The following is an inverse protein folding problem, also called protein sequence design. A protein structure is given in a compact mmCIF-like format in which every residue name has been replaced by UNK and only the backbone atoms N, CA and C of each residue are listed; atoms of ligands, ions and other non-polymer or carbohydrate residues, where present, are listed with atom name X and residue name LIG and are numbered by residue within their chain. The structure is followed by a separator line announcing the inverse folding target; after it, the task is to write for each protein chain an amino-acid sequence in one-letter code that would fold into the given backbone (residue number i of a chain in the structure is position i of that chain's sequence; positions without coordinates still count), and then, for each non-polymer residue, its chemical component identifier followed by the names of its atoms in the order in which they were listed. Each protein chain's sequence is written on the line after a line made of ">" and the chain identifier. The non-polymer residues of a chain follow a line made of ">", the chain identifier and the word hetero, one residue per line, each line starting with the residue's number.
data_IF_758800588240
#
_entry.id   IF_758800588240
#
_cell.length_a   1.000
_cell.length_b   1.000
_cell.length_c   1.000
_cell.angle_alpha   90.00
_cell.angle_beta   90.00
_cell.angle_gamma   90.00
#
_symmetry.space_group_name_H-M   'P 1'
#
loop_
_entity.id
_entity.type
_entity.pdbx_description
1 polymer ?
#
# COMPACT_ATOMS: atom_id res chain seq x y z
N UNK A 1 -6.44 -13.75 -19.64
CA UNK A 1 -7.16 -12.57 -19.51
C UNK A 1 -5.75 -12.14 -18.82
N UNK A 2 -5.93 -10.98 -19.99
CA UNK A 2 -4.45 -10.25 -19.42
C UNK A 2 -4.73 -9.28 -18.75
N UNK A 3 -4.30 -9.11 -17.49
CA UNK A 3 -4.25 -7.88 -16.21
C UNK A 3 -3.20 -7.64 -15.98
N UNK A 4 -3.88 -6.00 -16.38
CA UNK A 4 -2.91 -4.93 -16.25
C UNK A 4 -2.92 -3.91 -15.14
N UNK A 5 -2.46 -3.83 -13.92
CA UNK A 5 -2.73 -3.02 -12.76
C UNK A 5 -2.62 -1.26 -12.95
N UNK A 6 -1.66 -1.32 -14.32
CA UNK A 6 -1.92 0.18 -14.77
C UNK A 6 -3.25 0.99 -15.35
N UNK A 7 -4.43 -0.13 -16.00
CA UNK A 7 -5.48 0.49 -15.94
C UNK A 7 -6.59 0.76 -14.64
N UNK A 8 -5.65 0.03 -13.46
CA UNK A 8 -6.93 0.34 -12.38
C UNK A 8 -6.76 1.78 -12.43
N UNK A 9 -7.92 1.89 -12.18
CA UNK A 9 -8.35 3.59 -11.59
C UNK A 9 -9.27 4.07 -10.38
N UNK A 10 -9.43 2.81 -9.56
CA UNK A 10 -10.24 3.02 -8.35
C UNK A 10 -10.26 2.15 -7.56
N UNK A 11 -10.31 2.08 -6.50
CA UNK A 11 -10.16 1.62 -5.24
C UNK A 11 -10.92 0.21 -5.02
N UNK A 12 -12.32 0.35 -6.12
CA UNK A 12 -13.14 -1.03 -6.05
C UNK A 12 -12.72 -2.11 -7.01
N UNK A 13 -12.29 -0.96 -8.03
CA UNK A 13 -11.31 -2.36 -9.17
C UNK A 13 -10.15 -3.09 -8.32
N UNK A 14 -9.17 -1.92 -7.23
CA UNK A 14 -8.24 -2.66 -6.48
C UNK A 14 -8.55 -3.63 -5.98
N UNK A 15 -9.66 -3.06 -4.90
CA UNK A 15 -10.26 -4.73 -3.77
C UNK A 15 -10.85 -6.35 -4.16
N UNK A 16 -11.05 -6.02 -6.00
CA UNK A 16 -11.45 -7.14 -6.46
C UNK A 16 -10.11 -7.59 -7.00
N UNK A 17 -9.10 -6.67 -7.29
CA UNK A 17 -7.52 -7.60 -7.74
C UNK A 17 -6.65 -8.08 -5.80
N UNK A 18 -7.22 -7.28 -5.50
CA UNK A 18 -5.80 -7.51 -3.67
C UNK A 18 -6.75 -8.84 -3.51
N UNK A 19 -7.59 -8.81 -3.14
CA UNK A 19 -8.45 -9.89 -2.33
C UNK A 19 -7.88 -11.47 -2.80
N UNK A 20 -7.67 -11.58 -4.26
CA UNK A 20 -7.34 -12.94 -4.81
C UNK A 20 -5.46 -13.14 -4.94
N UNK A 21 -4.75 -12.04 -4.28
CA UNK A 21 -3.40 -12.17 -4.27
C UNK A 21 -2.25 -13.02 -3.63
N UNK A 22 -1.40 -13.52 -3.74
CA UNK A 22 -1.01 -14.34 -2.94
C UNK A 22 0.83 -13.95 -3.16
N UNK A 23 1.75 -14.13 -2.69
CA UNK A 23 3.05 -13.75 -2.36
C UNK A 23 3.11 -14.85 -3.21
N UNK A 24 4.67 -14.77 -3.45
CA UNK A 24 5.44 -15.99 -3.68
C UNK A 24 6.98 -15.32 -3.74
N UNK A 25 8.12 -16.40 -3.42
CA UNK A 25 9.76 -16.04 -4.38
C UNK A 25 10.18 -17.19 -5.17
N UNK A 26 10.85 -16.33 -6.32
CA UNK A 26 11.74 -17.47 -6.88
C UNK A 26 12.90 -18.20 -6.17
N UNK A 27 13.18 -18.86 -7.13
CA UNK A 27 14.38 -19.56 -6.41
C UNK A 27 15.78 -18.53 -7.12
N UNK A 28 15.67 -17.21 -7.83
CA UNK A 28 16.40 -16.60 -7.82
C UNK A 28 16.25 -15.01 -6.56
N UNK A 29 15.27 -15.17 -5.77
CA UNK A 29 15.11 -14.36 -4.63
C UNK A 29 13.98 -13.29 -5.29
N UNK A 30 13.93 -13.24 -6.67
CA UNK A 30 12.61 -12.36 -6.83
C UNK A 30 11.23 -12.21 -6.02
N UNK A 31 11.08 -11.34 -5.61
CA UNK A 31 9.68 -11.45 -4.85
C UNK A 31 8.23 -11.15 -5.71
N UNK A 32 7.39 -11.67 -5.28
CA UNK A 32 6.23 -11.71 -6.14
C UNK A 32 4.76 -11.40 -5.78
N UNK A 33 3.94 -10.89 -6.65
CA UNK A 33 2.36 -11.46 -6.57
C UNK A 33 1.89 -12.03 -7.62
N UNK A 34 1.37 -13.20 -7.47
CA UNK A 34 0.65 -13.74 -8.57
C UNK A 34 -1.13 -13.78 -7.96
N UNK A 35 -2.04 -13.37 -9.19
CA UNK A 35 -3.64 -13.54 -9.00
C UNK A 35 -3.98 -14.85 -9.85
N UNK A 36 -4.34 -15.93 -8.67
CA UNK A 36 -5.50 -17.02 -9.14
C UNK A 36 -5.98 -16.73 -10.56
N UNK A 37 -6.10 -17.10 -11.99
CA UNK A 37 -6.82 -16.96 -12.76
C UNK A 37 -6.29 -15.67 -14.04
N UNK A 38 -5.11 -15.46 -13.69
CA UNK A 38 -4.16 -14.51 -14.38
C UNK A 38 -3.10 -15.12 -14.74
N UNK A 39 -2.45 -15.39 -15.75
CA UNK A 39 -1.26 -15.04 -16.73
C UNK A 39 0.07 -14.79 -16.36
N UNK A 40 0.05 -13.39 -15.48
CA UNK A 40 0.91 -12.24 -15.33
C UNK A 40 1.31 -12.21 -13.61
N UNK A 41 2.29 -12.35 -13.45
CA UNK A 41 3.22 -12.32 -12.15
C UNK A 41 3.66 -11.02 -12.18
N UNK A 42 3.25 -10.06 -10.58
CA UNK A 42 3.80 -8.58 -10.71
C UNK A 42 5.06 -8.49 -9.26
N UNK A 43 5.73 -7.71 -9.23
CA UNK A 43 6.57 -6.92 -8.22
C UNK A 43 6.01 -7.33 -6.67
N UNK A 44 6.39 -8.05 -5.83
CA UNK A 44 5.57 -7.43 -4.32
C UNK A 44 4.75 -6.16 -4.17
N UNK A 45 5.44 -5.06 -4.12
CA UNK A 45 5.64 -3.47 -4.08
C UNK A 45 4.01 -3.16 -5.46
N UNK A 46 3.70 -3.95 -6.09
CA UNK A 46 3.19 -3.22 -7.07
C UNK A 46 1.45 -3.21 -6.31
N UNK A 47 1.14 -3.56 -5.74
CA UNK A 47 -0.50 -3.51 -5.36
C UNK A 47 -0.41 -2.16 -4.23
N UNK A 48 0.78 -2.23 -3.70
CA UNK A 48 0.90 -1.20 -2.15
C UNK A 48 1.57 0.11 -2.68
N UNK A 49 1.91 -0.02 -4.17
CA UNK A 49 2.57 1.30 -4.94
C UNK A 49 1.12 1.81 -6.06
N UNK A 50 0.52 0.88 -6.48
CA UNK A 50 -0.72 1.26 -7.15
C UNK A 50 -1.70 2.07 -5.94
N UNK A 51 -1.95 1.65 -4.88
CA UNK A 51 -2.95 2.31 -3.65
C UNK A 51 -2.39 3.54 -3.31
N UNK A 52 -0.84 3.82 -3.03
CA UNK A 52 -0.23 4.63 -3.07
C UNK A 52 -0.96 6.01 -4.13
N UNK A 53 -0.63 5.30 -5.03
CA UNK A 53 -1.10 6.40 -6.64
C UNK A 53 -2.49 6.88 -6.31
N UNK A 54 -3.53 5.67 -6.01
CA UNK A 54 -5.26 6.10 -5.96
C UNK A 54 -5.40 7.06 -5.18
N UNK A 55 -4.76 6.99 -3.80
CA UNK A 55 -4.76 7.87 -2.89
C UNK A 55 -4.07 9.27 -2.73
N UNK A 56 -2.39 9.53 -3.79
CA UNK A 56 -2.12 10.53 -3.95
C UNK A 56 -3.33 11.35 -5.27
N UNK A 57 -4.06 11.02 -6.03
CA UNK A 57 -4.88 11.63 -6.42
C UNK A 57 -5.98 12.23 -6.17
N UNK A 58 -7.00 11.47 -5.41
CA UNK A 58 -7.93 12.11 -4.86
C UNK A 58 -8.05 11.27 -3.23
N UNK A 59 -8.02 12.67 -2.36
CA UNK A 59 -8.55 11.75 -0.88
C UNK A 59 -9.37 12.05 -0.08
N UNK A 60 -10.13 12.90 -1.18
CA UNK A 60 -11.48 12.90 -0.47
C UNK A 60 -12.58 11.62 -0.91
N UNK A 61 -12.32 10.85 0.33
CA UNK A 61 -12.72 9.34 -0.31
C UNK A 61 -14.35 9.32 0.29
N UNK A 62 -15.06 8.87 -0.34
CA UNK A 62 -16.43 8.68 0.27
C UNK A 62 -16.43 7.81 1.30
N UNK A 63 -17.78 7.32 2.07
CA UNK A 63 -18.08 6.36 3.06
C UNK A 63 -17.42 4.62 2.16
N UNK A 64 -17.94 4.79 1.55
CA UNK A 64 -17.72 3.28 0.88
C UNK A 64 -16.13 2.85 0.52
N UNK A 65 -15.44 4.37 -0.57
CA UNK A 65 -14.43 4.27 -0.55
C UNK A 65 -13.67 4.11 0.47
N UNK A 66 -13.98 4.55 1.60
CA UNK A 66 -13.33 4.36 3.22
C UNK A 66 -13.17 2.75 3.18
N UNK A 67 -14.54 2.14 3.41
CA UNK A 67 -14.64 0.84 3.79
C UNK A 67 -13.63 0.01 3.32
N UNK A 68 -13.98 0.03 1.88
CA UNK A 68 -13.14 -0.73 0.79
C UNK A 68 -11.30 -0.62 0.77
N UNK A 69 -11.23 0.77 1.36
CA UNK A 69 -9.79 1.28 1.63
C UNK A 69 -8.90 0.19 2.64
N UNK A 70 -10.03 1.02 3.67
CA UNK A 70 -9.65 -0.09 4.80
C UNK A 70 -9.30 -1.62 4.89
N UNK A 71 -10.31 -1.99 3.89
CA UNK A 71 -10.19 -3.54 3.39
C UNK A 71 -9.18 -3.94 2.85
N UNK A 72 -8.36 -3.33 1.91
CA UNK A 72 -7.11 -3.37 1.27
C UNK A 72 -6.32 -3.17 1.92
N UNK A 73 -5.87 -2.40 2.31
CA UNK A 73 -4.75 -2.10 3.35
C UNK A 73 -4.10 -3.64 4.10
N UNK A 74 -5.39 -3.66 4.98
CA UNK A 74 -4.48 -5.34 5.66
C UNK A 74 -4.04 -6.57 4.68
N UNK A 75 -4.71 -6.67 3.50
CA UNK A 75 -4.31 -7.39 2.67
C UNK A 75 -3.19 -7.35 2.20
N UNK A 76 -2.21 -6.05 1.66
CA UNK A 76 -1.68 -5.74 1.54
C UNK A 76 -0.44 -6.35 2.58
N UNK A 77 -0.67 -6.00 3.64
CA UNK A 77 0.16 -5.89 4.78
C UNK A 77 0.26 -7.69 4.86
N UNK A 78 -0.67 -7.95 5.39
CA UNK A 78 -0.81 -9.96 5.16
C UNK A 78 0.24 -10.64 4.26
N UNK A 79 0.41 -10.07 2.54
CA UNK A 79 1.17 -10.41 1.64
C UNK A 79 2.81 -10.28 2.05
N UNK A 80 2.84 -8.61 2.48
CA UNK A 80 4.44 -8.17 3.27
C UNK A 80 4.74 -9.17 4.29
N UNK A 81 3.77 -9.73 5.06
CA UNK A 81 4.05 -10.50 6.53
C UNK A 81 4.50 -12.21 5.65
N UNK A 82 3.86 -12.22 5.00
CA UNK A 82 3.72 -13.24 4.61
C UNK A 82 4.81 -13.91 3.91
N UNK A 83 5.61 -12.77 2.77
CA UNK A 83 6.48 -13.01 2.14
C UNK A 83 7.49 -13.16 2.78
N UNK A 84 7.90 -12.28 4.21
CA UNK A 84 8.49 -12.27 5.15
C UNK A 84 9.11 -13.43 5.75
N UNK A 85 7.88 -14.14 6.04
CA UNK A 85 7.98 -15.65 6.71
C UNK A 85 8.05 -16.58 5.44
N UNK A 86 8.14 -16.57 3.98
CA UNK A 86 8.37 -17.27 2.76
C UNK A 86 10.18 -17.15 2.86
N UNK A 87 10.50 -15.75 2.84
CA UNK A 87 12.04 -15.85 2.75
C UNK A 87 12.58 -17.42 4.39
N UNK A 88 12.92 -16.93 5.17
CA UNK A 88 12.59 -17.55 6.37
C UNK A 88 13.01 -18.89 6.15
N UNK A 89 11.78 -19.14 5.68
CA UNK A 89 11.31 -20.78 5.37
C UNK A 89 12.28 -21.33 3.41
N UNK A 90 13.30 -20.25 3.27
CA UNK A 90 13.92 -20.84 1.65
C UNK A 90 15.22 -21.27 2.70
N UNK A 91 16.02 -21.58 1.62
CA UNK A 91 17.38 -22.39 1.83
C UNK A 91 17.86 -20.56 1.96
N UNK A 92 19.18 -21.18 2.46
CA UNK A 92 20.19 -19.73 2.78
C UNK A 92 20.73 -19.45 1.62
N UNK A 93 20.65 -20.36 0.70
CA UNK A 93 21.20 -19.35 -0.84
C UNK A 93 20.18 -18.49 -1.86
N UNK A 94 18.91 -18.91 -1.27
CA UNK A 94 17.62 -18.13 -1.57
C UNK A 94 17.93 -16.97 -1.04
N UNK A 95 17.92 -17.16 0.50
CA UNK A 95 18.13 -16.39 1.47
C UNK A 95 19.49 -14.71 0.85
N UNK A 96 20.43 -15.77 0.82
CA UNK A 96 21.34 -14.48 0.49
C UNK A 96 21.08 -13.72 -0.86
N UNK A 97 20.55 -14.37 -1.59
CA UNK A 97 20.45 -13.99 -3.27
C UNK A 97 19.22 -12.26 -2.96
N UNK A 98 17.93 -13.09 -2.08
CA UNK A 98 16.93 -11.89 -1.49
C UNK A 98 18.06 -10.69 -1.12
N UNK A 99 18.98 -10.93 -0.25
CA UNK A 99 19.65 -9.70 0.80
C UNK A 99 20.28 -9.30 -0.52
N UNK A 100 21.25 -9.73 -1.42
CA UNK A 100 21.73 -8.84 -2.42
C UNK A 100 20.63 -8.53 -3.20
N UNK A 101 19.56 -8.67 -3.30
CA UNK A 101 18.57 -7.79 -4.75
C UNK A 101 18.21 -6.51 -3.54
N UNK A 102 17.77 -6.83 -2.02
CA UNK A 102 17.44 -5.77 -1.45
C UNK A 102 18.43 -4.68 -1.39
N UNK A 103 20.01 -4.86 -1.45
CA UNK A 103 20.95 -3.99 -1.31
C UNK A 103 21.27 -3.44 -2.64
N UNK A 104 20.63 -3.99 -3.98
CA UNK A 104 20.89 -3.71 -5.01
C UNK A 104 19.72 -2.79 -5.39
N UNK A 105 18.67 -2.80 -5.23
CA UNK A 105 17.52 -1.88 -5.07
C UNK A 105 17.98 -0.41 -4.18
N UNK A 106 17.98 -1.08 -2.80
CA UNK A 106 18.64 0.25 -1.92
C UNK A 106 19.41 1.41 -2.91
N UNK A 107 20.45 0.58 -3.13
CA UNK A 107 21.34 2.09 -4.32
C UNK A 107 21.46 2.48 -5.45
N UNK A 108 19.93 1.43 -6.29
CA UNK A 108 19.40 1.95 -7.46
C UNK A 108 18.47 3.37 -7.00
N UNK A 109 17.29 2.66 -6.70
CA UNK A 109 16.36 3.71 -5.79
C UNK A 109 16.83 4.79 -4.95
N UNK A 110 18.08 4.64 -4.66
CA UNK A 110 18.38 6.58 -3.90
C UNK A 110 17.80 6.63 -2.54
N UNK A 111 17.35 5.46 -1.65
CA UNK A 111 17.03 5.45 -0.36
C UNK A 111 15.99 4.08 -0.37
N UNK A 112 14.82 4.45 0.20
CA UNK A 112 13.76 3.80 0.86
C UNK A 112 12.91 2.89 -0.08
N UNK A 113 12.76 2.27 -0.26
CA UNK A 113 12.04 1.81 -1.69
C UNK A 113 9.96 1.71 -1.15
N UNK A 114 9.42 1.43 -1.63
CA UNK A 114 7.67 1.43 -1.70
C UNK A 114 7.24 1.08 -0.12
N UNK A 115 7.88 -0.55 -0.18
CA UNK A 115 7.42 -1.09 0.99
C UNK A 115 8.09 -0.07 2.79
N UNK A 116 9.20 0.67 2.68
CA UNK A 116 9.22 1.25 3.91
C UNK A 116 8.39 2.45 3.82
N UNK A 117 8.32 2.93 2.76
CA UNK A 117 6.99 3.98 2.10
C UNK A 117 5.16 4.02 3.30
N UNK A 118 5.45 2.84 2.81
CA UNK A 118 4.45 1.62 3.25
C UNK A 118 4.33 2.06 4.78
N UNK A 119 5.41 1.40 5.28
CA UNK A 119 5.72 0.94 6.90
C UNK A 119 5.99 2.28 7.58
N UNK A 120 6.06 3.15 7.41
CA UNK A 120 7.00 4.96 8.10
C UNK A 120 5.74 6.15 7.37
N UNK A 121 4.75 5.53 6.78
CA UNK A 121 4.13 6.74 6.23
C UNK A 121 2.60 6.31 6.63
N UNK A 122 1.59 7.04 6.51
CA UNK A 122 0.35 7.09 6.96
C UNK A 122 -0.72 6.87 5.99
N UNK A 123 0.03 5.66 4.88
CA UNK A 123 -0.72 4.93 4.06
C UNK A 123 -1.42 3.94 4.49
N UNK A 124 -1.64 3.12 5.42
CA UNK A 124 -2.35 2.51 6.39
C UNK A 124 -3.63 2.97 7.11
N UNK A 125 -3.19 4.19 7.35
CA UNK A 125 -4.46 4.63 8.11
C UNK A 125 -5.01 5.81 7.24
N UNK A 126 -4.65 5.62 6.18
CA UNK A 126 -5.38 7.43 5.37
C UNK A 126 -6.38 7.30 5.71
N UNK A 127 -7.16 6.24 5.18
CA UNK A 127 -8.81 5.94 5.42
C UNK A 127 -9.80 6.26 6.49
N UNK A 128 -8.97 6.65 7.91
CA UNK A 128 -9.17 7.04 8.67
C UNK A 128 -9.36 8.72 8.91
N UNK A 129 -8.70 9.61 7.94
CA UNK A 129 -8.79 10.58 8.23
C UNK A 129 -9.35 11.40 6.72
N UNK A 130 -10.02 12.79 7.64
CA UNK A 130 -11.15 13.32 6.60
C UNK A 130 -10.16 14.73 6.32
N UNK A 131 -10.47 15.01 5.14
CA UNK A 131 -9.78 16.75 4.59
C UNK A 131 -10.89 17.75 5.57
N UNK A 132 -10.56 19.26 5.57
CA UNK A 132 -10.90 19.84 5.99
C UNK A 132 -12.18 20.10 5.46
N UNK A 133 -12.76 19.76 4.38
CA UNK A 133 -14.16 20.08 3.11
C UNK A 133 -14.60 19.43 3.81
N UNK A 134 -14.10 17.91 4.25
CA UNK A 134 -14.85 16.36 4.31
C UNK A 134 -15.67 16.53 5.93
N UNK A 135 -14.44 17.13 6.64
CA UNK A 135 -14.47 17.36 8.34
C UNK A 135 -15.84 18.04 8.22
N UNK A 136 -15.64 19.34 7.66
CA UNK A 136 -16.53 20.42 7.42
C UNK A 136 -18.19 20.04 7.29
N UNK A 137 -18.49 19.36 6.11
CA UNK A 137 -19.37 18.97 5.22
C UNK A 137 -19.88 17.77 6.19
N UNK A 138 -19.54 16.44 6.83
CA UNK A 138 -19.66 15.69 7.53
C UNK A 138 -19.99 16.00 8.76
N UNK A 139 -19.23 16.58 9.80
CA UNK A 139 -19.28 16.48 10.91
C UNK A 139 -19.95 17.92 11.86
N UNK A 140 -20.52 19.27 10.56
CA UNK A 140 -20.93 20.41 10.88
C UNK A 140 -20.06 21.24 11.82
N UNK A 141 -18.12 20.90 11.88
CA UNK A 141 -17.42 21.62 12.75
C UNK A 141 -16.10 21.79 11.54
N UNK A 142 -15.51 22.62 12.24
CA UNK A 142 -14.07 22.96 11.40
C UNK A 142 -13.23 22.07 12.37
N UNK A 143 -12.07 21.35 12.11
CA UNK A 143 -11.36 20.49 13.01
C UNK A 143 -9.70 21.12 13.51
N UNK A 144 -10.32 20.58 14.71
CA UNK A 144 -8.83 21.86 15.25
C UNK A 144 -7.77 21.53 15.02
N UNK A 145 -7.34 22.74 14.85
CA UNK A 145 -5.51 22.48 14.28
C UNK A 145 -4.77 21.92 15.24
N UNK A 146 -3.95 20.87 14.88
CA UNK A 146 -2.95 20.47 15.20
C UNK A 146 -1.81 21.32 15.47
N UNK A 147 -0.92 22.20 16.29
CA UNK A 147 0.22 22.60 15.73
C UNK A 147 1.14 21.62 16.09
N UNK A 148 0.89 20.53 15.65
CA UNK A 148 1.77 19.42 16.11
C UNK A 148 2.62 19.25 14.26
N UNK A 149 3.91 18.91 14.50
CA UNK A 149 4.74 19.01 12.98
C UNK A 149 4.92 18.11 12.22
N UNK A 150 3.73 17.05 12.71
CA UNK A 150 3.25 16.17 11.60
C UNK A 150 3.25 16.66 10.21
N UNK A 151 1.92 17.82 10.22
CA UNK A 151 1.28 18.41 8.92
C UNK A 151 2.18 18.72 7.73
N UNK A 152 3.46 18.85 8.12
CA UNK A 152 4.65 18.94 7.18
C UNK A 152 5.29 18.10 5.75
N UNK A 153 4.88 16.76 6.03
CA UNK A 153 5.75 15.80 4.77
C UNK A 153 4.28 14.97 4.58
N UNK A 154 4.11 15.94 3.04
CA UNK A 154 3.04 14.96 2.00
C UNK A 154 2.07 14.59 1.89
N UNK A 155 1.15 15.70 2.40
CA UNK A 155 -0.24 15.07 1.91
C UNK A 155 -1.28 16.53 2.49
N UNK A 156 -2.27 16.41 1.66
CA UNK A 156 -3.85 17.58 2.47
C UNK A 156 -3.70 17.29 3.80
N UNK A 157 -3.82 18.70 4.43
CA UNK A 157 -4.20 18.63 6.22
C UNK A 157 -5.49 17.41 6.05
N UNK A 158 -5.34 16.84 7.33
CA UNK A 158 -6.38 15.83 7.90
C UNK A 158 -6.06 15.52 9.15
N UNK A 159 -7.46 15.29 9.17
CA UNK A 159 -7.93 14.62 10.82
C UNK A 159 -8.83 13.68 11.04
N UNK A 160 -8.86 12.76 12.01
CA UNK A 160 -9.64 11.82 12.66
C UNK A 160 -11.35 12.58 12.84
N UNK A 161 -11.80 11.44 12.41
CA UNK A 161 -13.04 12.02 12.87
C UNK A 161 -13.10 11.82 14.34
N UNK A 162 -14.64 12.92 14.97
CA UNK A 162 -14.04 13.41 16.16
C UNK A 162 -14.65 11.86 17.03
N UNK A 163 -14.04 11.78 18.42
CA UNK A 163 -14.69 10.61 19.35
C UNK A 163 -16.08 10.72 20.11
#
# INVERSE_FOLDING_TARGET
>A
MNFNLNNVTNLIELFSIVKNAKENISFWGYRYIYIVGYENTLPIDALASKLMELVRVDFDFSEDERLIGKSITPIIENLYEQNKKRINDKNWFTQIICKIRDLWKFNKEGGYGIKFEWDNYFWKDTFDYYTEHQYKKIFNKYPIRCTDWHDAYTGPNRWLAPA
#
